data_IF_697279462284
#
_entry.id   IF_697279462284
#
_cell.length_a   1.000
_cell.length_b   1.000
_cell.length_c   1.000
_cell.angle_alpha   90.00
_cell.angle_beta   90.00
_cell.angle_gamma   90.00
#
_symmetry.space_group_name_H-M   'P 1'
#
loop_
_entity.id
_entity.type
_entity.pdbx_description
1 polymer ?
#
# COMPACT_ATOMS: atom_id res chain seq x y z
N UNK A 1 -4.44 13.84 10.97
CA UNK A 1 -4.28 15.16 11.13
C UNK A 1 -3.60 15.92 11.94
N UNK A 2 -3.73 15.55 13.09
CA UNK A 2 -3.38 16.11 14.60
C UNK A 2 -2.13 15.42 14.81
N UNK A 3 -1.20 15.04 13.99
CA UNK A 3 -0.05 13.93 14.79
C UNK A 3 -0.12 12.67 15.09
N UNK A 4 -1.57 12.02 14.64
CA UNK A 4 -1.53 10.49 14.97
C UNK A 4 -1.83 10.10 13.99
N UNK A 5 -1.00 9.09 14.04
CA UNK A 5 -0.91 8.13 12.58
C UNK A 5 -2.52 7.48 12.32
N UNK A 6 -3.51 7.71 11.63
CA UNK A 6 -4.80 7.17 11.53
C UNK A 6 -4.72 5.63 11.89
N UNK A 7 -3.51 5.28 10.46
CA UNK A 7 -3.59 3.62 11.31
C UNK A 7 -3.63 2.66 11.97
N UNK A 8 -2.57 3.80 13.11
CA UNK A 8 -2.68 3.14 14.46
C UNK A 8 -3.34 3.37 15.68
N UNK A 9 -4.44 4.61 15.23
CA UNK A 9 -6.06 4.52 15.16
C UNK A 9 -6.98 3.42 15.11
N UNK A 10 -6.97 2.79 14.16
CA UNK A 10 -7.88 1.74 13.53
C UNK A 10 -7.11 0.39 13.64
N UNK A 11 -5.61 0.42 13.86
CA UNK A 11 -5.16 -0.98 14.63
C UNK A 11 -5.99 -2.20 15.07
N UNK A 12 -6.66 -1.42 16.60
CA UNK A 12 -6.95 -2.19 17.39
C UNK A 12 -7.93 -2.81 17.00
N UNK A 13 -9.06 -1.64 16.13
CA UNK A 13 -10.64 -2.50 15.48
C UNK A 13 -10.15 -3.56 14.15
N UNK A 14 -9.14 -3.19 13.55
CA UNK A 14 -8.77 -4.20 12.01
C UNK A 14 -8.23 -5.76 13.00
N UNK A 15 -7.37 -5.26 13.87
CA UNK A 15 -6.76 -6.73 14.53
C UNK A 15 -8.15 -7.31 15.34
N UNK A 16 -8.63 -7.05 15.93
CA UNK A 16 -9.96 -7.59 16.68
C UNK A 16 -10.97 -8.21 15.54
N UNK A 17 -11.05 -7.75 14.71
CA UNK A 17 -11.87 -8.08 13.27
C UNK A 17 -11.42 -9.43 12.34
N UNK A 18 -9.93 -9.04 11.85
CA UNK A 18 -9.29 -9.58 10.49
C UNK A 18 -8.00 -10.67 11.23
N UNK A 19 -7.54 -10.52 12.29
CA UNK A 19 -7.05 -11.34 13.59
C UNK A 19 -7.24 -12.84 13.57
N UNK A 20 -8.78 -13.03 14.00
CA UNK A 20 -8.92 -14.53 14.34
C UNK A 20 -9.57 -14.95 12.59
N UNK A 21 -9.71 -14.67 11.98
CA UNK A 21 -9.98 -14.80 10.44
C UNK A 21 -8.76 -15.52 9.98
N UNK A 22 -7.60 -14.74 10.26
CA UNK A 22 -6.08 -14.87 10.09
C UNK A 22 -5.75 -16.19 10.49
N UNK A 23 -5.68 -16.74 11.84
CA UNK A 23 -5.58 -17.60 12.67
C UNK A 23 -6.66 -18.84 12.31
N UNK A 24 -8.00 -18.40 11.51
CA UNK A 24 -8.57 -19.66 11.15
C UNK A 24 -8.06 -20.49 9.57
N UNK A 25 -7.54 -18.95 8.97
CA UNK A 25 -6.74 -19.65 7.72
C UNK A 25 -5.06 -20.24 7.42
N UNK A 26 -5.13 -20.23 8.87
CA UNK A 26 -3.64 -20.57 9.64
C UNK A 26 -3.78 -22.46 9.93
N UNK A 27 -5.00 -21.79 10.65
CA UNK A 27 -5.15 -23.77 11.42
C UNK A 27 -5.58 -24.65 10.01
N UNK A 28 -6.61 -23.86 8.97
CA UNK A 28 -7.06 -24.80 7.95
C UNK A 28 -5.88 -24.73 6.99
N UNK A 29 -4.90 -24.45 6.73
CA UNK A 29 -3.77 -24.28 5.81
C UNK A 29 -3.06 -25.18 6.38
N UNK A 30 -2.97 -25.26 7.50
CA UNK A 30 -1.51 -26.35 8.31
C UNK A 30 -2.73 -28.12 8.14
N UNK A 31 -3.77 -27.84 8.31
CA UNK A 31 -4.84 -29.32 7.83
C UNK A 31 -4.94 -29.71 6.50
N UNK A 32 -4.83 -28.90 5.33
CA UNK A 32 -4.94 -29.18 4.27
C UNK A 32 -4.06 -28.79 2.77
N UNK A 33 -2.74 -27.49 3.69
CA UNK A 33 -1.76 -27.59 2.75
C UNK A 33 -2.16 -27.05 1.46
N UNK A 34 -3.24 -26.10 1.35
CA UNK A 34 -3.86 -25.46 0.15
C UNK A 34 -4.55 -24.24 0.38
N UNK A 35 -3.89 -23.03 -0.03
CA UNK A 35 -3.69 -21.71 0.24
C UNK A 35 -5.02 -21.22 -1.02
N UNK A 36 -5.91 -22.23 -1.51
CA UNK A 36 -6.85 -21.72 -2.40
C UNK A 36 -7.92 -22.06 -2.04
N UNK A 37 -7.78 -23.33 -0.94
CA UNK A 37 -9.05 -23.83 -0.05
C UNK A 37 -10.54 -22.96 -0.16
N UNK A 38 -11.39 -22.89 -0.56
CA UNK A 38 -12.64 -22.31 -0.36
C UNK A 38 -12.77 -21.92 0.92
N UNK A 39 -12.36 -22.69 2.17
CA UNK A 39 -12.51 -22.64 3.63
C UNK A 39 -11.91 -21.93 4.23
N UNK A 40 -11.19 -21.21 3.48
CA UNK A 40 -10.38 -19.77 3.66
C UNK A 40 -10.46 -18.69 3.87
N UNK A 41 -10.88 -17.92 4.70
CA UNK A 41 -10.94 -16.60 4.36
C UNK A 41 -10.21 -15.44 3.54
N UNK A 42 -10.72 -14.97 2.75
CA UNK A 42 -10.23 -13.75 2.19
C UNK A 42 -9.59 -12.14 2.93
N UNK A 43 -10.65 -11.87 3.42
CA UNK A 43 -10.15 -10.52 4.37
C UNK A 43 -9.43 -11.40 5.80
N UNK A 44 -8.56 -11.56 5.72
CA UNK A 44 -7.28 -11.88 7.01
C UNK A 44 -6.51 -10.98 6.55
N UNK A 45 -6.05 -10.87 7.99
CA UNK A 45 -5.00 -9.74 8.36
C UNK A 45 -4.00 -9.14 7.72
N UNK A 46 -2.69 -10.45 7.40
CA UNK A 46 -2.04 -10.38 6.54
C UNK A 46 -2.35 -10.00 4.85
N UNK A 47 -4.00 -10.19 4.65
CA UNK A 47 -4.46 -10.13 3.24
C UNK A 47 -4.83 -8.51 3.27
N UNK A 48 -5.18 -7.91 4.17
CA UNK A 48 -5.30 -6.47 4.18
C UNK A 48 -3.97 -5.95 4.28
N UNK A 49 -3.41 -6.07 5.02
CA UNK A 49 -1.77 -5.62 5.13
C UNK A 49 -1.47 -5.48 3.49
N UNK A 50 -1.07 -6.45 2.67
CA UNK A 50 -0.41 -7.16 1.41
C UNK A 50 -1.05 -6.17 0.71
N UNK A 51 -2.25 -5.58 0.33
CA UNK A 51 -3.09 -4.88 -0.81
C UNK A 51 -3.15 -3.96 0.13
N UNK A 52 -3.46 -2.95 1.01
CA UNK A 52 -4.11 -1.64 1.43
C UNK A 52 -3.37 -0.95 2.39
N UNK A 53 -1.25 -1.72 2.96
CA UNK A 53 -1.00 -1.18 3.72
C UNK A 53 0.32 -1.40 3.26
N UNK A 54 0.97 -1.26 1.74
CA UNK A 54 2.36 -1.81 1.51
C UNK A 54 2.89 -0.51 1.35
N UNK A 55 3.73 0.05 1.77
CA UNK A 55 4.89 1.10 1.93
C UNK A 55 3.83 1.85 2.02
N UNK A 56 3.18 1.89 3.41
CA UNK A 56 2.61 2.41 4.47
C UNK A 56 1.11 2.91 3.97
N UNK A 57 0.55 3.68 5.41
CA UNK A 57 -0.96 3.82 4.82
C UNK A 57 -0.78 4.73 3.53
N UNK A 58 -1.62 4.70 2.73
CA UNK A 58 -2.46 5.41 1.64
C UNK A 58 -1.55 4.61 0.16
N UNK A 59 -1.12 3.45 0.70
CA UNK A 59 -0.15 2.48 -0.62
C UNK A 59 1.21 3.44 -0.83
N UNK A 60 1.60 4.31 -0.11
CA UNK A 60 2.35 5.45 -0.25
C UNK A 60 3.89 5.03 -1.75
N UNK A 61 4.14 3.88 -1.75
CA UNK A 61 5.00 3.13 -2.32
C UNK A 61 4.84 3.36 -3.67
N UNK A 62 3.91 3.50 -3.92
CA UNK A 62 3.22 3.87 -5.37
C UNK A 62 3.47 5.82 -6.12
N UNK A 63 3.04 6.22 -4.90
CA UNK A 63 3.90 7.62 -4.76
C UNK A 63 4.73 8.11 -5.36
N UNK A 64 5.67 7.12 -4.56
CA UNK A 64 7.84 7.41 -3.67
C UNK A 64 8.15 7.22 -5.54
N UNK A 65 7.32 6.17 -5.85
CA UNK A 65 7.83 5.30 -7.53
C UNK A 65 7.50 6.44 -8.45
N UNK A 66 6.20 6.91 -8.55
CA UNK A 66 5.53 7.39 -9.48
C UNK A 66 5.95 8.80 -9.40
N UNK A 67 6.85 9.54 -8.01
CA UNK A 67 7.62 10.88 -8.25
C UNK A 67 9.00 10.16 -8.72
N UNK A 68 10.04 9.52 -8.27
CA UNK A 68 10.95 9.25 -9.17
C UNK A 68 11.11 8.74 -10.99
N UNK A 69 9.68 8.62 -11.27
CA UNK A 69 9.83 8.57 -12.62
C UNK A 69 9.22 9.74 -13.65
N UNK A 70 8.22 10.35 -12.96
CA UNK A 70 7.22 11.29 -13.32
C UNK A 70 7.64 12.73 -13.10
N UNK A 71 8.08 13.10 -11.77
CA UNK A 71 8.21 14.16 -11.50
C UNK A 71 9.54 14.89 -12.17
N UNK A 72 9.16 16.17 -12.63
CA UNK A 72 10.48 16.87 -12.88
C UNK A 72 11.02 17.99 -11.70
N UNK A 73 10.65 18.10 -11.00
CA UNK A 73 10.61 18.55 -9.52
C UNK A 73 11.65 18.13 -8.75
N UNK A 74 13.41 18.62 -8.32
CA UNK A 74 14.42 18.24 -7.67
C UNK A 74 14.20 17.74 -6.35
N UNK A 75 13.21 19.01 -5.64
CA UNK A 75 12.55 19.10 -4.37
C UNK A 75 12.00 17.67 -4.03
N UNK A 76 10.94 17.38 -4.93
CA UNK A 76 10.00 15.95 -4.94
C UNK A 76 11.11 15.00 -4.86
N UNK A 77 11.83 14.85 -5.79
CA UNK A 77 12.99 13.68 -6.10
C UNK A 77 13.39 13.25 -5.23
N UNK A 78 14.23 14.18 -3.82
CA UNK A 78 15.06 14.54 -3.23
C UNK A 78 14.26 13.35 -2.03
N UNK A 79 12.90 14.00 -1.92
CA UNK A 79 12.06 13.66 -1.03
C UNK A 79 11.84 12.40 -1.24
N UNK A 80 11.16 11.97 -2.40
CA UNK A 80 11.21 10.58 -2.78
C UNK A 80 12.77 9.39 -2.64
N UNK A 81 13.57 9.78 -3.35
CA UNK A 81 14.77 9.20 -2.59
C UNK A 81 15.33 8.89 -1.20
N UNK A 82 15.11 9.44 -0.65
CA UNK A 82 14.94 9.49 0.96
C UNK A 82 13.91 8.70 1.56
N UNK A 83 12.83 9.04 1.17
CA UNK A 83 11.80 7.76 1.13
C UNK A 83 11.57 6.63 0.70
N UNK A 84 12.40 6.00 -0.21
CA UNK A 84 12.69 4.79 -0.45
C UNK A 84 12.34 3.82 0.06
N UNK A 85 13.87 3.82 1.01
CA UNK A 85 14.00 2.58 1.23
C UNK A 85 13.52 2.42 3.26
N UNK A 86 12.89 3.67 3.59
CA UNK A 86 12.26 3.45 4.75
C UNK A 86 10.33 2.66 4.25
N UNK A 87 10.20 3.26 3.13
CA UNK A 87 8.66 3.25 2.11
C UNK A 87 8.97 1.57 1.78
N UNK A 88 9.71 0.64 1.48
CA UNK A 88 9.86 -0.65 1.24
C UNK A 88 9.98 -1.82 2.38
N UNK A 89 9.81 -0.79 3.80
CA UNK A 89 9.39 -1.58 5.21
C UNK A 89 7.94 -0.71 5.62
N UNK A 90 7.62 -0.51 4.86
CA UNK A 90 6.46 0.27 4.98
C UNK A 90 6.09 1.80 5.81
N UNK A 91 7.39 2.41 6.11
CA UNK A 91 7.32 3.11 7.07
C UNK A 91 7.57 4.57 5.91
N UNK A 92 6.61 5.35 5.94
CA UNK A 92 5.74 6.63 4.97
C UNK A 92 5.93 8.01 5.91
N UNK A 93 6.26 8.09 6.94
CA UNK A 93 6.66 9.32 7.67
C UNK A 93 7.44 10.42 6.37
N UNK A 94 8.39 10.16 5.98
CA UNK A 94 9.40 10.57 5.02
C UNK A 94 8.60 11.66 4.45
N UNK A 95 7.69 10.72 3.51
CA UNK A 95 7.30 11.47 2.19
C UNK A 95 5.38 12.23 2.89
N UNK A 96 5.24 11.28 3.67
CA UNK A 96 3.91 11.73 3.74
C UNK A 96 4.16 13.36 4.78
N UNK A 97 5.33 13.62 5.88
CA UNK A 97 5.61 15.18 5.81
C UNK A 97 6.45 15.66 4.95
N UNK A 98 7.63 15.31 4.22
CA UNK A 98 8.25 15.97 3.36
C UNK A 98 7.17 16.28 2.49
N UNK A 99 6.42 15.56 1.53
CA UNK A 99 5.86 15.99 1.01
C UNK A 99 4.29 16.44 1.47
N UNK A 100 3.92 17.41 1.56
CA UNK A 100 2.37 18.08 2.79
C UNK A 100 1.60 17.37 1.95
N UNK A 101 1.34 16.21 2.26
CA UNK A 101 -0.17 15.21 1.93
C UNK A 101 -0.77 15.79 2.78
N UNK A 102 -0.74 15.81 4.20
CA UNK A 102 -1.92 15.45 4.70
C UNK A 102 -2.80 16.97 4.93
N UNK A 103 -2.66 17.90 4.47
CA UNK A 103 -3.20 19.36 4.39
C UNK A 103 -3.13 19.49 2.68
N UNK A 104 -2.99 18.81 1.57
CA UNK A 104 -3.27 18.87 0.49
C UNK A 104 -4.25 18.28 -0.18
N UNK A 105 -5.27 19.00 -0.43
CA UNK A 105 -6.68 18.63 -1.14
C UNK A 105 -6.29 17.83 -2.42
N UNK A 106 -4.52 17.72 -3.09
CA UNK A 106 -4.67 17.30 -4.71
C UNK A 106 -4.38 16.23 -4.45
N UNK A 107 -3.40 15.76 -3.30
CA UNK A 107 -2.80 14.28 -2.86
C UNK A 107 -3.40 13.69 -1.85
N UNK A 108 -4.15 14.65 -1.18
CA UNK A 108 -5.00 13.48 -0.26
C UNK A 108 -6.06 12.71 -0.94
N UNK A 109 -6.56 13.03 -2.03
CA UNK A 109 -7.65 12.79 -2.60
C UNK A 109 -7.11 10.77 -3.03
N UNK A 110 -5.35 11.03 -3.85
CA UNK A 110 -4.95 9.70 -4.23
C UNK A 110 -4.78 8.87 -2.90
N UNK A 111 -4.38 9.87 -2.00
CA UNK A 111 -3.96 9.02 -0.56
C UNK A 111 -5.16 8.04 0.04
N UNK A 112 -6.52 8.32 0.05
CA UNK A 112 -7.72 7.69 -0.23
C UNK A 112 -8.11 6.68 -0.91
N UNK A 113 -7.57 7.00 -2.04
CA UNK A 113 -8.32 6.29 -3.14
C UNK A 113 -7.27 5.07 -4.21
N UNK A 114 -6.07 5.16 -3.36
CA UNK A 114 -5.20 4.03 -3.81
C UNK A 114 -5.27 2.82 -2.85
N UNK A 115 -5.18 3.02 -2.10
CA UNK A 115 -5.73 2.01 -0.90
C UNK A 115 -6.61 1.32 -1.22
N UNK A 116 -7.96 1.63 -1.51
CA UNK A 116 -9.42 1.37 -2.23
C UNK A 116 -9.06 0.69 -3.79
N UNK A 117 -8.25 1.13 -4.47
CA UNK A 117 -8.13 0.25 -5.88
C UNK A 117 -7.27 -1.02 -5.38
N UNK A 118 -6.33 -0.73 -5.01
CA UNK A 118 -5.38 -1.66 -4.41
C UNK A 118 -6.33 -3.00 -3.75
N UNK A 119 -6.81 -2.53 -2.72
CA UNK A 119 -7.53 -3.90 -2.35
C UNK A 119 -8.81 -4.41 -3.10
N UNK A 120 -9.47 -3.22 -3.72
CA UNK A 120 -10.38 -4.01 -5.15
C UNK A 120 -9.74 -5.21 -5.76
N UNK A 121 -8.62 -4.34 -6.43
CA UNK A 121 -7.97 -5.02 -7.36
C UNK A 121 -7.51 -6.64 -6.90
N UNK A 122 -6.48 -6.50 -5.64
CA UNK A 122 -6.59 -7.23 -4.74
C UNK A 122 -7.44 -8.53 -4.46
N UNK A 123 -9.21 -8.26 -4.20
CA UNK A 123 -10.20 -8.72 -4.49
C UNK A 123 -10.05 -9.54 -5.36
N UNK A 124 -10.29 -8.94 -6.60
CA UNK A 124 -10.60 -9.48 -7.81
C UNK A 124 -9.40 -10.78 -7.81
N UNK A 125 -8.57 -10.97 -8.01
CA UNK A 125 -7.35 -11.50 -8.07
C UNK A 125 -7.12 -12.73 -7.66
N UNK A 126 -8.35 -12.55 -5.79
CA UNK A 126 -8.54 -13.58 -5.02
C UNK A 126 -9.40 -14.14 -5.27
N UNK A 127 -10.35 -13.86 -5.86
CA UNK A 127 -11.45 -14.40 -6.17
C UNK A 127 -12.00 -15.01 -7.56
N UNK A 128 -10.70 -14.73 -8.20
CA UNK A 128 -11.00 -15.44 -9.70
C UNK A 128 -9.78 -16.65 -9.61
N UNK A 129 -9.31 -16.77 -8.59
CA UNK A 129 -7.89 -17.73 -8.06
C UNK A 129 -6.70 -17.39 -8.18
N UNK A 130 -6.63 -16.50 -8.94
CA UNK A 130 -5.34 -15.75 -9.57
C UNK A 130 -4.72 -15.82 -8.06
N UNK A 131 -4.70 -15.06 -7.02
CA UNK A 131 -4.01 -14.65 -5.92
C UNK A 131 -4.42 -16.06 -5.40
N UNK A 132 -3.63 -16.46 -4.21
CA UNK A 132 -3.96 -17.68 -2.97
C UNK A 132 -4.71 -16.16 -1.93
N UNK A 133 -5.28 -17.12 -1.07
CA UNK A 133 -5.11 -16.13 0.04
C UNK A 133 -4.18 -16.13 1.19
N UNK A 134 -4.41 -15.25 2.08
CA UNK A 134 -3.16 -15.28 3.05
C UNK A 134 -3.38 -16.25 4.34
N UNK A 135 -2.14 -16.98 4.32
CA UNK A 135 -2.48 -18.21 5.35
C UNK A 135 -0.99 -18.16 6.07
N UNK A 136 -0.31 -17.36 5.84
CA UNK A 136 1.20 -17.18 6.84
C UNK A 136 1.07 -15.98 7.53
N UNK A 137 1.07 -15.73 8.55
CA UNK A 137 1.17 -13.97 8.84
C UNK A 137 2.76 -13.53 8.79
N UNK A 138 2.92 -12.48 8.44
CA UNK A 138 3.82 -11.91 8.12
C UNK A 138 4.52 -10.69 8.79
N UNK A 139 5.59 -10.15 9.09
CA UNK A 139 5.64 -8.56 9.96
C UNK A 139 4.97 -8.03 9.11
N UNK A 140 4.68 -6.75 9.30
CA UNK A 140 3.94 -5.76 8.78
C UNK A 140 5.15 -4.72 8.05
N UNK A 141 6.41 -5.16 8.46
CA UNK A 141 7.44 -4.49 7.96
C UNK A 141 8.19 -5.19 6.37
N UNK A 142 7.75 -6.29 6.32
CA UNK A 142 8.12 -7.25 5.21
C UNK A 142 8.37 -6.46 3.86
N UNK A 143 9.01 -6.32 3.12
CA UNK A 143 8.87 -5.57 1.99
C UNK A 143 7.62 -5.78 0.96
N UNK A 144 7.35 -5.20 0.31
CA UNK A 144 6.41 -5.50 -0.19
C UNK A 144 6.99 -6.43 -1.87
N UNK A 145 5.86 -7.59 -2.24
CA UNK A 145 6.75 -8.55 -3.32
C UNK A 145 6.98 -9.77 -2.44
N UNK A 146 8.21 -9.40 -2.05
CA UNK A 146 8.15 -10.75 -0.41
C UNK A 146 7.44 -11.01 0.06
N UNK A 147 6.43 -9.95 1.51
CA UNK A 147 5.47 -9.97 1.60
C UNK A 147 4.27 -11.08 1.24
N UNK A 148 4.30 -10.34 -0.09
CA UNK A 148 2.97 -11.20 -1.16
C UNK A 148 3.14 -13.11 -1.41
N UNK A 149 4.83 -13.23 -1.09
CA UNK A 149 5.25 -14.22 -1.65
C UNK A 149 4.65 -15.14 -0.42
N UNK A 150 5.04 -14.34 0.54
CA UNK A 150 5.35 -15.75 1.82
C UNK A 150 4.04 -15.37 2.62
N UNK A 151 3.10 -14.32 2.47
CA UNK A 151 1.62 -14.22 3.07
C UNK A 151 0.83 -15.45 2.51
N UNK A 152 1.18 -15.78 1.14
CA UNK A 152 0.42 -16.67 0.47
C UNK A 152 0.72 -18.32 0.55
N UNK A 153 1.24 -18.75 1.48
CA UNK A 153 2.21 -19.77 1.77
C UNK A 153 3.84 -20.06 0.89
N UNK A 154 4.53 -18.63 0.56
CA UNK A 154 5.67 -18.81 -0.72
C UNK A 154 5.00 -19.58 -1.62
N UNK A 155 3.72 -18.83 -2.50
CA UNK A 155 3.38 -18.61 -3.73
C UNK A 155 3.51 -17.41 -4.69
N UNK A 156 4.04 -17.82 -5.56
CA UNK A 156 4.79 -16.69 -6.66
C UNK A 156 3.37 -15.83 -6.76
N UNK A 157 2.00 -16.58 -7.15
CA UNK A 157 1.06 -15.41 -7.47
C UNK A 157 1.16 -14.53 -6.39
N UNK A 158 0.94 -14.66 -5.51
CA UNK A 158 0.88 -13.99 -4.33
C UNK A 158 1.74 -12.73 -4.33
N UNK A 159 3.33 -12.84 -4.65
CA UNK A 159 4.33 -12.52 -5.07
C UNK A 159 3.96 -11.36 -6.15
N UNK A 160 3.04 -11.84 -7.57
CA UNK A 160 2.94 -11.39 -8.74
C UNK A 160 1.58 -10.57 -8.77
N UNK A 161 0.48 -10.90 -7.60
CA UNK A 161 -0.03 -9.69 -7.40
C UNK A 161 -0.02 -8.85 -6.50
N UNK A 162 0.52 -8.87 -5.64
CA UNK A 162 1.50 -7.32 -5.15
C UNK A 162 1.93 -6.70 -6.20
N UNK A 163 2.88 -7.08 -6.80
CA UNK A 163 3.11 -6.16 -8.31
C UNK A 163 2.20 -5.73 -8.67
N UNK A 164 1.31 -6.32 -9.34
CA UNK A 164 -0.05 -5.64 -10.15
C UNK A 164 -0.48 -4.80 -9.23
N UNK A 165 -0.74 -4.55 -7.82
CA UNK A 165 -1.12 -3.62 -6.48
C UNK A 165 -0.29 -2.28 -6.32
N UNK A 166 1.11 -2.93 -7.40
CA UNK A 166 2.30 -1.35 -6.71
C UNK A 166 2.23 -0.72 -8.15
N UNK A 167 1.68 -1.39 -9.31
CA UNK A 167 1.13 -0.96 -10.40
C UNK A 167 0.10 -0.09 -10.69
N UNK A 168 -0.91 -0.60 -10.12
CA UNK A 168 -2.13 -0.09 -9.83
C UNK A 168 -2.29 1.59 -8.84
N UNK A 169 -1.79 1.20 -7.87
CA UNK A 169 -1.12 2.30 -6.77
C UNK A 169 -0.47 3.07 -7.76
N UNK A 170 0.46 3.61 -8.47
CA UNK A 170 1.30 4.60 -9.26
C UNK A 170 0.10 4.62 -9.90
N UNK A 171 -0.63 4.39 -11.22
CA UNK A 171 -1.23 4.66 -11.79
C UNK A 171 -2.40 5.62 -11.30
N UNK A 172 -2.61 5.23 -10.45
CA UNK A 172 -4.03 6.16 -9.15
C UNK A 172 -3.07 7.42 -9.04
N UNK A 173 -1.76 7.54 -7.86
CA UNK A 173 -1.29 8.96 -7.83
C UNK A 173 -0.33 9.49 -8.87
N UNK A 174 -0.41 8.94 -10.33
CA UNK A 174 0.43 9.69 -11.16
C UNK A 174 -0.77 11.26 -11.85
N UNK A 175 -1.77 10.98 -12.38
CA UNK A 175 -2.73 12.37 -12.24
C UNK A 175 -2.47 13.01 -11.51
N UNK A 176 -2.64 13.03 -9.89
CA UNK A 176 -2.56 13.81 -9.22
C UNK A 176 -1.36 14.19 -8.59
N UNK A 177 -0.40 13.70 -8.75
CA UNK A 177 1.14 14.09 -8.69
C UNK A 177 1.28 15.54 -9.97
N UNK A 178 1.29 14.75 -10.94
CA UNK A 178 1.10 15.43 -12.76
C UNK A 178 0.36 17.06 -12.09
N UNK A 179 -0.79 16.70 -11.06
CA UNK A 179 -2.20 18.33 -11.07
C UNK A 179 -0.97 19.13 -10.22
N UNK A 180 -0.38 18.65 -8.60
CA UNK A 180 0.32 18.71 -7.80
C UNK A 180 1.71 19.79 -8.18
N UNK A 181 2.09 18.97 -9.31
CA UNK A 181 3.29 19.79 -10.13
C UNK A 181 3.01 20.97 -10.31
N UNK A 182 2.11 21.06 -11.60
CA UNK A 182 1.22 22.32 -11.95
C UNK A 182 1.17 23.25 -10.92
N UNK A 183 0.42 22.69 -10.02
CA UNK A 183 0.10 24.05 -8.75
C UNK A 183 0.92 24.48 -8.31
N UNK A 184 2.21 23.84 -8.06
CA UNK A 184 3.96 24.05 -7.21
C UNK A 184 4.02 25.17 -7.71
N UNK A 185 3.88 25.01 -9.40
CA UNK A 185 4.51 25.24 -10.10
C UNK A 185 4.32 27.05 -10.53
N UNK A 186 3.01 27.14 -10.41
CA UNK A 186 2.22 28.05 -10.31
C UNK A 186 2.05 29.30 -9.40
N UNK A 187 2.01 28.67 -7.91
CA UNK A 187 2.89 28.96 -6.87
C UNK A 187 3.93 30.09 -6.87
N UNK A 188 5.42 29.16 -7.29
CA UNK A 188 6.36 29.20 -7.21
C UNK A 188 6.66 30.59 -8.45
N UNK A 189 5.98 30.85 -9.55
CA UNK A 189 6.02 32.07 -10.52
C UNK A 189 5.50 33.15 -9.89
N UNK A 190 4.06 33.02 -8.72
CA UNK A 190 3.37 34.20 -8.21
C UNK A 190 4.37 34.88 -7.41
N UNK A 191 5.02 34.11 -6.74
CA UNK A 191 6.00 34.19 -5.48
C UNK A 191 7.36 35.10 -6.24
N UNK A 192 7.44 35.27 -7.38
CA UNK A 192 8.61 36.21 -7.90
C UNK A 192 8.58 37.04 -8.22
N UNK A 193 7.08 37.60 -8.88
CA UNK A 193 6.69 38.61 -9.32
C UNK A 193 6.51 39.58 -7.99
#
# INVERSE_FOLDING_TARGET
LVGIHGNNMLSAVKEALFTPLMLENIETFSKTNDAKSDELHIFAMAWLQMFGEFGGSGVTIGLVIAIMIFSKREDNRTIAGISLVPGLFNINETVTFGIPMVLNPILGIPFVLAPIATLAVGYILTVIGFCPKAVINTPWTTPPILHGFLTTGANIMGAVSQAIAIVVSILVYVPFLIAYERYQNKQAAEAAE
#
